data_IF_738032405090
#
_entry.id   IF_738032405090
#
_cell.length_a   1.000
_cell.length_b   1.000
_cell.length_c   1.000
_cell.angle_alpha   90.00
_cell.angle_beta   90.00
_cell.angle_gamma   90.00
#
_symmetry.space_group_name_H-M   'P 1'
#
loop_
_entity.id
_entity.type
_entity.pdbx_description
1 polymer ?
#
# COMPACT_ATOMS: atom_id res chain seq x y z
N UNK A 1 -3.79 4.96 10.98
CA UNK A 1 -2.82 5.63 9.98
C UNK A 1 -1.08 4.60 10.13
N UNK A 2 -0.60 4.93 8.87
CA UNK A 2 0.15 4.28 8.90
C UNK A 2 1.98 5.21 9.53
N UNK A 3 2.64 4.90 10.21
CA UNK A 3 3.35 5.32 10.71
C UNK A 3 4.79 4.71 10.64
N UNK A 4 6.02 5.29 11.13
CA UNK A 4 7.26 4.53 10.69
C UNK A 4 7.01 3.40 12.14
N UNK A 5 7.60 1.94 11.75
CA UNK A 5 7.44 1.11 12.61
C UNK A 5 6.30 0.37 12.28
N UNK A 6 5.72 0.96 11.65
CA UNK A 6 3.88 0.41 11.44
C UNK A 6 4.22 -0.98 10.60
N UNK A 7 3.85 -2.30 10.93
CA UNK A 7 3.59 -2.98 10.22
C UNK A 7 2.57 -3.51 9.12
N UNK A 8 2.68 -4.12 7.44
CA UNK A 8 1.76 -3.83 6.46
C UNK A 8 1.74 -5.41 6.07
N UNK A 9 0.38 -5.49 5.49
CA UNK A 9 0.58 -6.66 5.03
C UNK A 9 0.64 -6.23 3.39
N UNK A 10 1.17 -7.25 2.53
CA UNK A 10 1.10 -7.04 1.06
C UNK A 10 0.43 -7.66 0.11
N UNK A 11 -0.25 -6.66 -0.73
CA UNK A 11 -1.97 -7.42 -1.30
C UNK A 11 -1.30 -7.11 -2.61
N UNK A 12 -0.27 -7.88 -3.19
CA UNK A 12 0.07 -8.11 -4.45
C UNK A 12 0.75 -9.40 -4.23
N UNK A 13 1.38 -10.16 -5.56
CA UNK A 13 1.80 -11.20 -5.98
C UNK A 13 3.65 -10.99 -6.17
N UNK A 14 3.99 -10.23 -5.46
CA UNK A 14 5.64 -9.57 -5.79
C UNK A 14 5.94 -10.70 -5.22
N UNK A 15 5.27 -11.56 -3.64
CA UNK A 15 6.29 -12.78 -3.05
C UNK A 15 6.53 -11.83 -2.02
N UNK A 16 6.79 -10.57 -1.12
CA UNK A 16 6.50 -9.97 -0.30
C UNK A 16 4.78 -10.18 0.63
N UNK A 17 5.18 -10.66 2.14
CA UNK A 17 4.14 -11.01 2.93
C UNK A 17 3.83 -9.77 3.88
N UNK A 18 4.75 -9.08 4.68
CA UNK A 18 4.56 -8.00 5.40
C UNK A 18 5.94 -7.19 5.27
N UNK A 19 5.69 -5.70 5.18
CA UNK A 19 6.61 -4.64 5.24
C UNK A 19 6.23 -4.24 6.49
N UNK A 20 7.68 -3.53 7.04
CA UNK A 20 7.51 -2.17 7.22
C UNK A 20 7.91 -1.42 6.93
N UNK A 21 7.05 -0.33 7.65
CA UNK A 21 6.99 0.98 7.36
C UNK A 21 8.70 1.59 7.62
N UNK A 22 8.97 2.77 7.23
CA UNK A 22 10.70 2.90 7.72
C UNK A 22 10.83 4.46 7.38
N UNK A 23 9.69 4.83 6.48
CA UNK A 23 9.38 6.46 6.52
C UNK A 23 8.44 6.91 5.98
N UNK A 24 7.68 7.74 5.90
CA UNK A 24 6.27 8.19 5.19
C UNK A 24 7.35 9.36 4.16
N UNK A 25 6.57 9.28 2.87
CA UNK A 25 6.76 10.04 1.78
C UNK A 25 5.75 11.31 1.96
N UNK A 26 6.21 12.45 0.94
CA UNK A 26 5.73 13.72 0.93
C UNK A 26 5.68 14.93 1.60
N UNK A 27 7.18 15.50 2.75
CA UNK A 27 7.19 16.45 2.95
C UNK A 27 8.07 16.12 4.54
N UNK A 28 8.98 16.68 4.88
CA UNK A 28 9.91 16.40 5.70
C UNK A 28 9.32 16.66 6.97
N UNK A 29 8.27 16.78 7.73
CA UNK A 29 7.86 16.60 8.64
C UNK A 29 6.31 15.55 8.59
N UNK A 30 6.06 15.03 7.90
CA UNK A 30 4.86 13.93 7.70
C UNK A 30 5.12 12.61 8.49
N UNK A 31 4.30 12.94 9.29
CA UNK A 31 4.64 11.35 10.41
C UNK A 31 3.62 9.87 9.77
N UNK A 32 2.22 10.48 9.32
CA UNK A 32 1.47 9.57 8.99
C UNK A 32 0.95 9.49 7.59
N UNK A 33 0.62 8.30 6.93
CA UNK A 33 0.24 7.54 5.98
C UNK A 33 -0.67 7.23 5.87
N UNK A 34 -1.86 7.92 4.60
CA UNK A 34 -3.41 6.99 4.74
C UNK A 34 -3.65 6.26 3.17
N UNK A 35 -4.42 6.51 2.86
CA UNK A 35 -4.75 5.31 1.53
C UNK A 35 -4.34 6.30 0.20
N UNK A 36 -3.58 5.83 -0.31
CA UNK A 36 -2.78 6.47 -1.34
C UNK A 36 -1.86 7.30 -1.09
N UNK A 37 -1.31 7.56 0.09
CA UNK A 37 0.06 7.81 0.27
C UNK A 37 1.48 6.46 0.23
N UNK A 38 2.28 7.23 0.17
CA UNK A 38 3.49 6.31 -0.49
C UNK A 38 4.71 6.50 0.84
N UNK A 39 4.61 5.31 1.20
CA UNK A 39 6.08 4.61 2.17
C UNK A 39 7.16 4.13 1.62
N UNK A 40 8.17 4.36 2.55
CA UNK A 40 9.53 3.60 2.01
C UNK A 40 9.29 2.56 3.30
N UNK A 41 9.75 0.86 2.78
CA UNK A 41 9.29 0.30 3.70
C UNK A 41 10.43 -0.91 3.35
N UNK A 42 10.79 -1.91 4.37
CA UNK A 42 11.39 -2.86 4.27
C UNK A 42 10.79 -3.85 4.80
N UNK A 43 10.68 -4.88 3.79
CA UNK A 43 9.97 -6.34 3.38
C UNK A 43 10.77 -7.50 4.99
N UNK A 44 9.98 -7.37 5.37
CA UNK A 44 9.81 -8.56 7.04
C UNK A 44 9.76 -10.13 6.24
N UNK A 45 9.06 -10.24 5.81
CA UNK A 45 8.59 -11.72 5.14
C UNK A 45 8.70 -11.87 3.61
N UNK A 46 8.76 -12.69 3.12
CA UNK A 46 8.62 -12.67 1.50
C UNK A 46 9.10 -14.28 1.20
N UNK A 47 7.67 -14.98 0.17
CA UNK A 47 8.48 -15.92 -0.17
C UNK A 47 9.55 -16.34 -1.04
N UNK A 48 9.93 -17.42 -0.77
CA UNK A 48 11.13 -17.87 -1.52
C UNK A 48 10.87 -17.95 -3.24
N UNK A 49 11.99 -16.64 -3.78
CA UNK A 49 11.79 -16.87 -5.49
C UNK A 49 10.96 -15.83 -6.00
N UNK A 50 10.03 -14.81 -4.92
CA UNK A 50 9.78 -13.76 -5.43
C UNK A 50 10.58 -12.33 -6.17
N UNK A 51 9.76 -11.86 -6.67
CA UNK A 51 10.27 -11.03 -7.36
C UNK A 51 10.88 -9.96 -6.01
N UNK A 52 10.47 -9.62 -4.95
CA UNK A 52 10.98 -9.08 -3.90
C UNK A 52 11.76 -10.42 -2.81
N UNK A 53 13.11 -9.72 -2.11
CA UNK A 53 13.34 -11.11 -1.09
C UNK A 53 12.89 -10.21 0.37
N UNK A 54 13.26 -11.01 1.53
CA UNK A 54 13.37 -10.29 2.76
C UNK A 54 14.99 -9.20 3.01
N UNK A 55 14.25 -8.80 3.57
CA UNK A 55 15.18 -7.09 3.78
C UNK A 55 15.21 -6.16 2.57
N UNK A 56 14.95 -6.49 1.57
CA UNK A 56 14.91 -5.52 0.63
C UNK A 56 14.13 -4.59 0.77
N UNK A 57 14.76 -2.84 0.22
CA UNK A 57 13.91 -1.55 0.41
C UNK A 57 13.23 -1.02 -0.49
N UNK A 58 12.05 -0.97 -0.60
CA UNK A 58 10.94 -0.66 -1.39
C UNK A 58 10.04 0.44 -0.76
N UNK A 59 9.53 1.02 -2.33
CA UNK A 59 8.69 1.94 -2.37
C UNK A 59 6.69 1.40 -2.20
N UNK A 60 6.31 1.44 -1.67
CA UNK A 60 4.80 1.01 -1.43
C UNK A 60 3.71 1.75 -1.20
N UNK A 61 2.82 1.68 -1.99
CA UNK A 61 1.47 2.75 -1.37
C UNK A 61 0.18 1.96 -0.76
N UNK A 62 -0.42 2.91 0.42
CA UNK A 62 -1.09 2.07 0.99
C UNK A 62 -2.68 2.56 -0.12
N UNK A 63 -3.14 0.98 0.00
CA UNK A 63 -4.22 0.36 -0.29
C UNK A 63 -5.53 0.19 0.58
N UNK A 64 -5.80 -0.05 1.57
CA UNK A 64 -6.30 -0.46 2.43
C UNK A 64 -5.87 0.18 4.09
N UNK A 65 -6.44 0.89 4.65
CA UNK A 65 -6.42 1.51 6.37
C UNK A 65 -7.07 0.76 7.36
N UNK A 66 -6.87 0.53 8.38
CA UNK A 66 -7.82 -0.07 9.38
C UNK A 66 -8.69 1.42 9.75
N UNK A 67 -7.94 2.66 10.17
CA UNK A 67 -8.34 3.63 10.06
C UNK A 67 -9.09 4.24 9.78
N UNK A 68 -9.30 3.85 8.15
CA UNK A 68 -10.11 4.02 7.34
C UNK A 68 -10.17 5.63 7.10
N UNK A 69 -10.85 6.03 5.90
CA UNK A 69 -11.00 7.53 5.15
C UNK A 69 -12.73 8.20 5.40
N UNK A 70 -12.61 9.21 5.44
CA UNK A 70 -14.21 9.76 5.68
C UNK A 70 -14.30 10.40 4.27
N UNK A 71 -15.17 10.07 3.37
CA UNK A 71 -15.42 10.66 2.07
C UNK A 71 -16.35 12.11 2.35
N UNK A 72 -16.25 13.15 1.15
CA UNK A 72 -16.76 14.66 1.34
C UNK A 72 -18.55 14.31 1.35
N UNK A 73 -18.55 12.86 0.85
CA UNK A 73 -20.45 12.40 0.80
C UNK A 73 -21.06 12.19 2.14
N UNK A 74 -20.12 12.65 3.00
CA UNK A 74 -20.44 11.76 4.51
C UNK A 74 -20.20 10.03 5.10
N UNK A 75 -20.21 9.48 4.10
CA UNK A 75 -19.77 8.26 3.97
C UNK A 75 -18.49 8.06 4.47
N UNK A 76 -17.98 6.89 5.51
CA UNK A 76 -16.61 6.56 6.01
C UNK A 76 -16.30 5.08 5.68
N UNK A 77 -15.39 4.78 5.25
CA UNK A 77 -14.47 3.23 4.64
C UNK A 77 -13.43 2.81 5.56
N UNK A 78 -13.64 1.72 5.95
CA UNK A 78 -12.54 0.89 6.80
C UNK A 78 -12.07 -0.03 6.55
N UNK A 79 -11.23 -0.67 6.36
CA UNK A 79 -10.97 -1.92 6.38
C UNK A 79 -9.98 -2.89 7.50
N UNK A 80 -10.13 -4.17 7.42
CA UNK A 80 -10.13 -4.99 8.81
C UNK A 80 -8.23 -4.63 9.19
N UNK A 81 -7.71 -4.48 8.01
CA UNK A 81 -6.33 -4.36 8.30
C UNK A 81 -5.70 -3.41 7.14
N UNK A 82 -4.02 -3.31 7.61
CA UNK A 82 -3.38 -1.95 6.58
C UNK A 82 -2.91 -2.64 5.47
N UNK A 83 -2.68 -2.69 4.52
CA UNK A 83 -2.43 -2.99 3.55
C UNK A 83 -1.34 -2.20 2.13
N UNK A 84 -0.61 -2.52 1.60
CA UNK A 84 -0.20 -1.89 0.16
C UNK A 84 0.40 -2.47 -0.26
N UNK A 85 0.90 -2.27 -1.31
CA UNK A 85 1.40 -3.01 -2.76
C UNK A 85 2.80 -1.81 -3.27
N UNK A 86 3.45 -2.85 -3.29
CA UNK A 86 4.93 -2.39 -3.96
C UNK A 86 4.40 -2.13 -5.02
N UNK A 87 5.00 -0.56 -5.46
CA UNK A 87 5.06 -0.12 -6.66
C UNK A 87 6.72 0.62 -7.02
N UNK A 88 6.63 0.89 -8.49
CA UNK A 88 7.84 1.14 -8.86
C UNK A 88 7.86 2.59 -9.00
N UNK A 89 8.92 3.48 -8.95
CA UNK A 89 9.65 4.81 -9.15
C UNK A 89 8.37 5.77 -10.47
N UNK A 90 7.66 4.91 -11.24
CA UNK A 90 6.41 5.38 -12.17
C UNK A 90 4.99 5.28 -11.50
N UNK A 91 4.97 4.84 -10.36
CA UNK A 91 3.74 4.67 -9.68
C UNK A 91 2.91 3.50 -10.04
N UNK A 92 3.60 2.76 -10.93
CA UNK A 92 2.95 0.83 -11.57
C UNK A 92 3.48 0.20 -10.32
N UNK A 93 2.38 -0.67 -10.15
CA UNK A 93 3.06 -1.95 -9.36
C UNK A 93 3.59 -2.85 -9.92
N UNK A 94 4.84 -3.45 -9.28
CA UNK A 94 5.66 -4.19 -9.70
C UNK A 94 4.93 -5.38 -9.67
N UNK A 95 4.01 -5.79 -8.69
CA UNK A 95 3.02 -7.29 -9.49
C UNK A 95 2.69 -7.06 -10.33
N UNK A 96 1.76 -8.15 -10.66
CA UNK A 96 0.71 -8.38 -12.09
C UNK A 96 -0.80 -8.53 -11.49
N UNK A 97 -0.45 -8.88 -10.44
CA UNK A 97 -2.18 -9.12 -9.43
C UNK A 97 -2.18 -8.68 -8.59
N UNK A 98 -3.37 -7.90 -7.88
CA UNK A 98 -3.73 -7.65 -6.59
C UNK A 98 -4.87 -8.47 -5.94
N UNK A 99 -4.73 -9.10 -4.44
CA UNK A 99 -5.41 -9.34 -3.94
C UNK A 99 -6.24 -8.58 -3.08
N UNK A 100 -7.83 -8.99 -2.86
CA UNK A 100 -8.79 -8.15 -1.83
C UNK A 100 -8.98 -6.97 -2.32
N UNK A 101 -9.65 -5.96 -1.69
CA UNK A 101 -9.95 -4.49 -2.03
C UNK A 101 -9.31 -3.67 -1.83
N UNK A 102 -9.47 -2.96 -2.72
CA UNK A 102 -8.98 -1.63 -2.71
C UNK A 102 -9.94 -0.10 -2.49
N UNK A 103 -9.62 1.00 -1.79
CA UNK A 103 -10.18 2.15 -1.99
C UNK A 103 -9.86 2.69 -3.07
N UNK A 104 -11.42 3.34 -3.70
CA UNK A 104 -10.97 3.83 -4.63
C UNK A 104 -10.81 5.08 -4.93
N UNK A 105 -10.04 5.92 -3.71
CA UNK A 105 -9.37 7.38 -3.34
C UNK A 105 -7.97 7.19 -4.28
N UNK A 106 -7.18 5.97 -4.59
CA UNK A 106 -6.19 5.77 -5.24
C UNK A 106 -6.68 6.03 -6.81
N UNK A 107 -7.99 6.34 -7.04
CA UNK A 107 -7.93 7.30 -8.78
C UNK A 107 -7.67 8.70 -8.56
N UNK A 108 -7.94 9.45 -7.24
CA UNK A 108 -7.60 10.87 -6.85
C UNK A 108 -6.02 10.92 -7.34
N UNK A 109 -5.23 9.89 -6.76
CA UNK A 109 -3.55 10.26 -6.65
C UNK A 109 -3.12 9.09 -8.05
N UNK A 110 -3.95 8.86 -9.30
CA UNK A 110 -3.21 8.72 -10.04
C UNK A 110 -2.77 6.86 -10.39
N UNK A 111 -3.01 6.19 -9.12
CA UNK A 111 -2.94 4.72 -9.22
C UNK A 111 -3.94 4.15 -10.25
N UNK A 112 -4.28 4.57 -11.29
CA UNK A 112 -5.12 3.33 -12.11
C UNK A 112 -4.53 2.28 -12.77
N UNK A 113 -3.40 1.71 -12.87
CA UNK A 113 -2.65 0.25 -12.86
C UNK A 113 -3.39 -0.23 -12.16
N UNK A 114 -3.12 0.12 -10.59
CA UNK A 114 -3.88 -0.68 -9.45
C UNK A 114 -5.19 -0.73 -9.71
N UNK A 115 -6.04 0.23 -9.19
CA UNK A 115 -7.45 -0.06 -9.93
C UNK A 115 -7.71 -0.86 -10.96
N UNK A 116 -7.36 -0.79 -11.93
CA UNK A 116 -7.44 -2.08 -12.96
C UNK A 116 -7.19 -3.23 -12.57
N UNK A 117 -6.18 -3.64 -11.92
CA UNK A 117 -5.90 -5.01 -11.60
C UNK A 117 -6.51 -5.78 -10.33
N UNK A 118 -7.44 -5.12 -9.33
CA UNK A 118 -8.01 -5.11 -7.91
C UNK A 118 -9.32 -5.37 -8.20
N UNK A 119 -9.45 -6.77 -7.58
CA UNK A 119 -10.48 -7.71 -7.99
C UNK A 119 -12.12 -6.41 -7.42
N UNK A 120 -11.56 -5.83 -6.65
CA UNK A 120 -13.11 -5.49 -6.01
C UNK A 120 -12.21 -4.12 -5.43
N UNK A 121 -13.35 -2.66 -6.05
CA UNK A 121 -12.59 -1.12 -5.20
C UNK A 121 -14.11 -0.79 -4.78
N UNK A 122 -13.67 -0.40 -3.82
CA UNK A 122 -14.32 0.40 -2.79
C UNK A 122 -14.42 1.90 -2.01
#
# INVERSE_FOLDING_TARGET
MIQMQTLMKVADNTGAKELMCIRVLGGSRRRYANIGDVVVASVRKAAPGGVVKKGDVVKAVSVRSAKGIRRDDGTYIRFDENAAVIIREDKNPRGTRIFGPVARELREKDYLKILSLAPEVL
#
